data_IF_885208009443
#
_entry.id   IF_885208009443
#
_cell.length_a   1.000
_cell.length_b   1.000
_cell.length_c   1.000
_cell.angle_alpha   90.00
_cell.angle_beta   90.00
_cell.angle_gamma   90.00
#
_symmetry.space_group_name_H-M   'P 1'
#
loop_
_entity.id
_entity.type
_entity.pdbx_description
1 polymer ?
#
# COMPACT_ATOMS: atom_id res chain seq x y z
N UNK A 1 18.78 -4.59 5.57
CA UNK A 1 17.85 -4.46 4.43
C UNK A 1 18.26 -3.29 3.67
N UNK A 2 18.96 -3.74 2.38
CA UNK A 2 19.17 -3.33 1.46
C UNK A 2 18.44 -3.09 0.24
N UNK A 3 17.45 -2.34 0.00
CA UNK A 3 16.70 -1.95 -0.75
C UNK A 3 17.38 -1.47 -2.15
N UNK A 4 16.87 -2.55 -3.38
CA UNK A 4 17.74 -2.62 -4.93
C UNK A 4 16.34 -2.12 -5.61
N UNK A 5 16.31 -1.03 -6.51
CA UNK A 5 15.46 -0.34 -7.10
C UNK A 5 15.86 -0.45 -8.41
N UNK A 6 15.52 -1.83 -9.31
CA UNK A 6 15.90 -2.05 -11.02
C UNK A 6 14.75 -1.41 -11.70
N UNK A 7 15.27 -0.94 -12.63
CA UNK A 7 14.72 -0.09 -14.00
C UNK A 7 14.69 -0.92 -15.12
N UNK A 8 13.85 -1.62 -15.77
CA UNK A 8 13.37 -1.89 -16.50
C UNK A 8 13.07 -1.25 -18.09
N UNK A 9 13.24 -0.43 -19.14
CA UNK A 9 13.12 0.34 -20.16
C UNK A 9 12.25 -0.76 -21.37
N UNK A 10 11.23 -0.18 -21.05
CA UNK A 10 10.13 -0.19 -22.64
C UNK A 10 10.45 0.04 -23.48
N UNK A 11 9.95 -0.81 -25.22
CA UNK A 11 10.01 -0.31 -26.31
C UNK A 11 9.27 1.23 -26.79
N UNK A 12 8.91 1.39 -26.08
CA UNK A 12 8.29 2.84 -25.89
C UNK A 12 8.43 3.87 -25.37
N UNK A 13 9.98 3.49 -24.68
CA UNK A 13 10.26 5.09 -23.99
C UNK A 13 10.13 5.19 -22.32
N UNK A 14 8.95 4.33 -21.60
CA UNK A 14 8.12 4.67 -20.44
C UNK A 14 9.25 3.86 -19.52
N UNK A 15 9.29 4.33 -18.78
CA UNK A 15 9.99 3.35 -17.22
C UNK A 15 9.28 2.59 -16.49
N UNK A 16 9.33 1.26 -15.89
CA UNK A 16 8.59 0.84 -15.31
C UNK A 16 9.97 0.38 -13.84
N UNK A 17 9.09 0.89 -12.70
CA UNK A 17 9.91 0.50 -11.20
C UNK A 17 9.64 -0.78 -10.91
N UNK A 18 10.49 -1.68 -10.73
CA UNK A 18 9.97 -3.00 -9.64
C UNK A 18 10.36 -3.43 -8.71
N UNK A 19 9.64 -2.99 -7.34
CA UNK A 19 10.09 -3.77 -6.13
C UNK A 19 9.92 -5.36 -6.33
N UNK A 20 11.88 -5.24 -5.92
CA UNK A 20 11.90 -6.75 -5.57
C UNK A 20 12.43 -6.95 -4.49
N UNK A 21 11.86 -7.59 -3.47
CA UNK A 21 12.00 -7.66 -2.30
C UNK A 21 12.94 -9.37 -2.30
N UNK A 22 14.13 -8.90 -2.28
CA UNK A 22 15.07 -9.85 -2.31
C UNK A 22 15.23 -10.81 -0.99
N UNK A 23 13.89 -11.93 -0.26
CA UNK A 23 14.67 -12.83 1.01
C UNK A 23 16.10 -13.53 0.35
N UNK A 24 16.51 -13.52 0.82
CA UNK A 24 18.23 -14.22 1.36
C UNK A 24 17.69 -15.79 1.61
N UNK A 25 18.10 -16.73 0.83
CA UNK A 25 17.36 -18.07 0.86
C UNK A 25 19.31 -18.49 1.28
N UNK A 26 19.17 -18.95 2.41
CA UNK A 26 20.46 -19.65 3.04
C UNK A 26 19.95 -21.10 2.19
N UNK A 27 21.01 -21.57 1.44
CA UNK A 27 21.53 -23.04 1.52
C UNK A 27 22.21 -23.75 2.52
N UNK A 28 21.23 -24.54 2.68
CA UNK A 28 21.19 -26.02 3.18
C UNK A 28 21.45 -27.12 2.16
N UNK A 29 22.88 -27.12 2.05
CA UNK A 29 23.66 -29.01 2.06
C UNK A 29 23.89 -29.46 2.23
N UNK A 30 22.60 -30.65 2.09
CA UNK A 30 22.82 -32.15 2.63
C UNK A 30 24.09 -32.73 1.89
N UNK A 31 24.73 -33.66 2.78
CA UNK A 31 25.73 -35.04 2.84
C UNK A 31 25.62 -35.66 3.74
N UNK A 32 24.88 -36.38 3.10
CA UNK A 32 24.13 -38.20 4.04
C UNK A 32 25.79 -38.51 3.93
N UNK A 33 25.64 -38.96 5.58
CA UNK A 33 26.66 -40.93 5.89
C UNK A 33 26.86 -41.05 7.25
N UNK A 34 26.00 -41.90 7.73
CA UNK A 34 26.17 -43.11 8.31
C UNK A 34 27.24 -43.26 9.55
N UNK A 35 26.92 -43.79 10.18
CA UNK A 35 27.32 -44.91 11.72
C UNK A 35 27.56 -44.44 12.83
N UNK A 36 27.07 -44.40 13.66
CA UNK A 36 27.30 -45.69 14.93
C UNK A 36 28.01 -44.97 16.28
N UNK A 37 27.28 -45.28 17.31
CA UNK A 37 27.24 -45.90 18.39
C UNK A 37 28.32 -44.59 19.53
N UNK A 38 27.71 -44.58 20.57
CA UNK A 38 28.12 -44.97 22.22
C UNK A 38 29.02 -43.77 22.56
N UNK A 39 28.34 -43.25 24.29
CA UNK A 39 28.83 -43.07 25.45
C UNK A 39 29.25 -41.78 25.90
N UNK A 40 28.48 -41.33 26.68
CA UNK A 40 28.32 -40.78 28.35
C UNK A 40 29.96 -40.21 28.47
N UNK A 41 29.62 -39.14 29.21
CA UNK A 41 29.83 -38.14 30.19
C UNK A 41 30.02 -36.33 30.04
N UNK A 42 29.26 -36.24 31.49
CA UNK A 42 29.42 -34.60 31.16
C UNK A 42 30.90 -33.90 31.36
N UNK A 43 30.60 -33.08 31.37
CA UNK A 43 31.31 -31.67 32.10
C UNK A 43 31.07 -30.50 30.97
N UNK A 44 30.68 -29.25 31.96
CA UNK A 44 31.00 -28.00 31.73
C UNK A 44 32.35 -27.47 31.34
N UNK A 45 32.23 -26.66 30.41
CA UNK A 45 33.60 -25.72 30.65
C UNK A 45 33.41 -24.26 30.64
N UNK A 46 33.98 -23.32 31.55
CA UNK A 46 34.22 -22.47 31.96
C UNK A 46 34.62 -20.97 30.79
N UNK A 47 34.27 -19.98 31.17
CA UNK A 47 34.37 -18.94 29.94
C UNK A 47 35.86 -17.84 29.65
N UNK A 48 36.67 -18.31 28.57
CA UNK A 48 37.38 -17.43 27.99
C UNK A 48 38.24 -16.13 28.27
N UNK A 49 38.47 -15.80 29.03
CA UNK A 49 38.97 -14.41 28.90
C UNK A 49 39.90 -14.44 28.24
N UNK A 50 39.99 -13.29 27.36
CA UNK A 50 41.11 -13.27 26.09
C UNK A 50 41.84 -11.89 26.73
N UNK A 51 43.08 -11.57 27.01
CA UNK A 51 43.96 -10.51 27.67
C UNK A 51 44.19 -10.09 26.76
N UNK A 52 44.05 -8.44 26.64
CA UNK A 52 45.39 -7.45 26.04
C UNK A 52 45.72 -7.32 26.80
N UNK A 53 47.65 -7.54 26.26
CA UNK A 53 48.58 -6.58 26.89
C UNK A 53 48.52 -5.60 26.43
N UNK A 54 48.64 -4.33 27.49
CA UNK A 54 49.25 -3.46 27.35
C UNK A 54 50.80 -3.21 26.92
N UNK A 55 51.75 -2.78 26.46
CA UNK A 55 52.95 -2.36 26.34
C UNK A 55 53.35 -1.11 26.70
N UNK A 56 54.11 -1.11 28.16
CA UNK A 56 54.23 0.12 28.61
C UNK A 56 56.13 0.64 28.19
N UNK A 57 55.88 1.87 27.38
CA UNK A 57 57.40 2.36 27.22
C UNK A 57 57.82 2.94 28.11
N UNK A 58 58.80 2.86 28.96
CA UNK A 58 59.68 3.26 29.61
C UNK A 58 60.46 3.86 29.07
N UNK A 59 60.20 5.56 29.14
CA UNK A 59 61.54 6.67 28.57
C UNK A 59 62.25 6.81 29.85
N UNK A 60 63.94 6.70 29.33
CA UNK A 60 64.63 6.39 30.58
C UNK A 60 65.39 7.58 30.59
N UNK A 61 65.19 9.40 31.16
CA UNK A 61 65.83 10.25 31.60
C UNK A 61 67.40 9.88 31.98
N UNK A 62 68.13 9.75 30.87
CA UNK A 62 69.72 10.30 30.94
C UNK A 62 70.39 10.48 29.57
N UNK A 63 70.46 11.51 29.37
CA UNK A 63 71.53 12.64 28.67
C UNK A 63 70.91 14.07 28.00
N UNK A 64 70.43 14.55 29.30
CA UNK A 64 70.56 16.30 29.56
C UNK A 64 72.08 16.75 30.07
N UNK A 65 73.48 16.99 29.56
CA UNK A 65 74.53 17.98 29.76
C UNK A 65 75.49 17.62 28.80
N UNK A 66 75.53 18.68 27.55
CA UNK A 66 76.32 18.94 27.03
C UNK A 66 76.65 19.55 26.04
N UNK A 67 76.16 21.24 25.47
CA UNK A 67 76.04 21.57 24.68
C UNK A 67 75.69 23.08 24.80
N UNK A 68 75.88 23.46 26.20
CA UNK A 68 76.13 25.33 26.18
C UNK A 68 77.57 25.61 25.66
N UNK A 69 78.07 26.52 24.55
CA UNK A 69 78.68 26.95 24.66
C UNK A 69 79.55 27.08 23.08
N UNK A 70 78.95 28.00 22.41
CA UNK A 70 79.07 28.31 21.55
C UNK A 70 77.72 30.02 20.96
N UNK A 71 77.50 30.45 21.63
CA UNK A 71 76.89 31.37 21.67
C UNK A 71 77.70 32.80 20.85
N UNK A 72 77.15 33.88 20.14
CA UNK A 72 77.74 35.26 19.66
C UNK A 72 78.53 35.32 18.20
N UNK A 73 77.69 35.87 17.75
CA UNK A 73 78.15 36.77 16.84
C UNK A 73 76.74 36.24 14.71
N UNK A 74 75.98 36.47 15.18
CA UNK A 74 75.06 36.73 13.75
C UNK A 74 74.74 38.13 14.39
N UNK A 75 74.31 39.20 12.93
CA UNK A 75 73.98 40.02 13.38
C UNK A 75 72.27 40.00 12.78
N UNK A 76 71.76 40.91 13.88
CA UNK A 76 70.31 40.96 13.34
C UNK A 76 70.08 41.53 11.91
N UNK A 77 70.05 40.82 10.92
CA UNK A 77 69.68 41.33 9.58
C UNK A 77 68.16 40.39 9.07
N UNK A 78 67.44 41.07 9.06
CA UNK A 78 66.04 40.58 8.16
C UNK A 78 65.36 39.65 8.46
N UNK A 79 64.63 39.95 9.66
CA UNK A 79 63.09 39.55 9.68
C UNK A 79 62.30 40.17 8.71
N UNK A 80 62.20 39.69 7.13
CA UNK A 80 61.28 40.09 6.45
C UNK A 80 59.81 40.04 7.03
N UNK A 81 59.54 41.05 7.30
CA UNK A 81 57.89 40.91 7.78
C UNK A 81 56.96 39.90 6.22
N UNK A 82 57.04 38.69 6.55
CA UNK A 82 56.28 38.25 5.23
C UNK A 82 54.44 38.76 5.29
N UNK A 83 54.93 39.60 4.57
CA UNK A 83 53.73 40.04 4.16
C UNK A 83 52.45 39.06 3.75
N UNK A 84 51.67 38.96 3.80
CA UNK A 84 50.63 37.86 3.93
C UNK A 84 50.34 38.38 1.92
N UNK A 85 50.51 38.09 1.00
CA UNK A 85 50.16 38.68 -0.38
C UNK A 85 48.67 38.65 -0.08
N UNK A 86 48.17 40.04 -0.33
CA UNK A 86 47.01 40.66 -0.08
C UNK A 86 46.43 40.13 -1.46
N UNK A 87 46.28 39.05 -1.10
CA UNK A 87 44.95 38.44 -2.07
C UNK A 87 43.72 39.11 -2.86
N UNK A 88 44.18 40.21 -3.98
CA UNK A 88 42.99 40.77 -4.55
C UNK A 88 41.62 40.09 -4.68
N UNK A 89 40.76 41.08 -4.46
CA UNK A 89 38.96 40.39 -3.79
C UNK A 89 38.81 40.17 -5.79
N UNK A 90 37.87 38.89 -6.06
CA UNK A 90 37.08 39.34 -7.23
C UNK A 90 36.34 39.30 -7.41
N UNK A 91 35.29 39.82 -8.87
CA UNK A 91 34.01 39.95 -9.12
C UNK A 91 33.28 38.69 -9.92
N UNK A 92 32.06 38.63 -9.34
CA UNK A 92 31.12 37.18 -9.92
C UNK A 92 30.20 38.34 -10.19
N UNK A 93 29.89 37.67 -11.72
CA UNK A 93 28.66 38.59 -12.23
C UNK A 93 27.75 37.62 -12.97
N UNK A 94 26.72 37.69 -13.15
CA UNK A 94 25.24 36.84 -14.01
C UNK A 94 24.59 37.35 -14.34
N UNK A 95 23.43 36.11 -14.81
CA UNK A 95 22.26 36.63 -15.89
C UNK A 95 21.26 35.32 -15.00
N UNK A 96 19.83 35.87 -14.66
CA UNK A 96 19.34 34.65 -14.40
C UNK A 96 18.22 35.10 -15.47
N UNK A 97 17.93 33.52 -16.23
CA UNK A 97 16.60 33.85 -17.73
C UNK A 97 15.44 33.13 -17.14
N UNK A 98 14.85 33.16 -18.09
CA UNK A 98 13.68 31.81 -17.93
C UNK A 98 13.89 30.92 -18.91
N UNK A 99 13.20 29.67 -18.98
CA UNK A 99 13.56 28.67 -20.06
C UNK A 99 13.35 29.25 -21.70
N UNK A 100 12.86 30.40 -21.96
CA UNK A 100 12.55 31.26 -22.85
C UNK A 100 13.91 32.36 -23.60
N UNK A 101 14.75 32.39 -22.77
CA UNK A 101 15.78 33.63 -22.34
C UNK A 101 15.60 34.64 -21.91
N UNK A 102 14.22 35.10 -21.23
CA UNK A 102 13.65 36.09 -20.80
C UNK A 102 14.04 36.29 -19.17
N UNK A 103 14.20 37.91 -19.33
CA UNK A 103 15.52 37.84 -17.97
C UNK A 103 14.33 38.10 -16.61
N UNK A 104 14.69 37.57 -15.68
CA UNK A 104 13.62 37.57 -14.46
C UNK A 104 14.44 38.26 -13.16
N UNK A 105 13.15 39.05 -13.53
CA UNK A 105 13.75 40.41 -11.94
C UNK A 105 13.48 39.87 -11.12
N UNK A 106 13.62 40.53 -9.90
CA UNK A 106 13.24 40.49 -8.57
C UNK A 106 13.75 39.06 -8.04
N UNK A 107 14.59 38.35 -8.61
CA UNK A 107 15.34 37.12 -8.28
C UNK A 107 16.40 37.31 -7.34
N UNK A 108 15.82 36.63 -6.19
CA UNK A 108 16.78 36.58 -4.74
C UNK A 108 18.13 35.67 -5.09
N UNK A 109 19.67 36.22 -5.35
CA UNK A 109 20.82 35.39 -5.48
C UNK A 109 21.44 35.67 -4.46
N UNK A 110 21.96 34.04 -4.03
CA UNK A 110 22.34 34.05 -2.66
C UNK A 110 23.64 33.20 -2.74
N UNK A 111 25.04 34.05 -2.91
CA UNK A 111 26.54 33.37 -2.81
C UNK A 111 26.63 33.19 -1.57
N UNK A 112 27.19 31.51 -1.18
CA UNK A 112 27.29 30.60 -0.16
C UNK A 112 28.32 30.58 -0.35
N UNK A 113 29.58 30.56 0.48
CA UNK A 113 30.86 29.84 1.22
C UNK A 113 30.53 28.44 1.69
N UNK A 114 31.05 27.49 1.51
CA UNK A 114 31.09 26.04 1.72
C UNK A 114 31.13 26.06 3.17
N UNK A 115 32.34 27.07 3.22
CA UNK A 115 33.13 27.27 4.47
C UNK A 115 32.94 28.42 5.73
N UNK A 116 32.11 28.63 5.24
CA UNK A 116 31.89 30.08 6.13
C UNK A 116 29.83 30.26 6.38
N UNK A 117 29.71 30.45 7.09
CA UNK A 117 28.44 30.46 7.70
C UNK A 117 27.90 32.01 6.93
N UNK A 118 28.16 32.90 6.77
CA UNK A 118 27.40 34.38 6.16
C UNK A 118 27.28 34.46 4.76
N UNK A 119 26.37 34.33 4.31
CA UNK A 119 26.21 34.21 2.46
C UNK A 119 25.79 35.34 2.45
N UNK A 120 25.75 36.06 0.99
CA UNK A 120 25.90 37.24 0.38
C UNK A 120 24.47 37.18 -0.55
N UNK A 121 23.90 38.36 -0.74
CA UNK A 121 22.36 38.38 -1.17
C UNK A 121 22.68 39.37 -2.08
N UNK A 122 22.29 39.44 -3.63
CA UNK A 122 21.87 39.99 -4.41
C UNK A 122 20.65 39.87 -5.14
N UNK A 123 19.73 41.19 -5.37
CA UNK A 123 18.63 41.23 -6.03
C UNK A 123 18.60 41.49 -7.67
N UNK A 124 18.11 40.65 -8.59
CA UNK A 124 18.09 41.04 -9.93
C UNK A 124 17.32 42.58 -10.88
N UNK A 125 17.21 42.93 -11.19
CA UNK A 125 16.78 44.26 -11.46
C UNK A 125 16.08 43.33 -12.85
N UNK A 126 15.53 44.54 -13.83
CA UNK A 126 14.14 44.02 -14.72
C UNK A 126 15.51 43.81 -16.05
N UNK A 127 16.93 43.43 -15.88
CA UNK A 127 17.81 43.23 -16.72
C UNK A 127 17.99 41.55 -16.42
N UNK A 128 17.09 40.79 -15.12
CA UNK A 128 17.63 40.06 -14.72
C UNK A 128 19.52 39.71 -14.27
N UNK A 129 20.10 40.59 -14.44
CA UNK A 129 21.66 40.71 -13.88
C UNK A 129 21.93 41.09 -12.78
N UNK A 130 23.14 40.19 -11.88
CA UNK A 130 23.65 40.53 -10.51
C UNK A 130 25.04 40.42 -10.72
N UNK A 131 25.33 41.27 -9.49
CA UNK A 131 26.89 41.21 -9.34
C UNK A 131 27.25 41.30 -7.99
N UNK A 132 28.43 40.40 -7.60
CA UNK A 132 29.23 40.59 -6.07
C UNK A 132 30.68 40.81 -6.05
N UNK A 133 30.92 41.84 -5.53
CA UNK A 133 32.49 42.51 -5.69
C UNK A 133 32.67 41.98 -4.64
N UNK A 134 34.09 41.99 -4.60
CA UNK A 134 35.14 41.89 -3.60
C UNK A 134 34.97 40.28 -3.00
N UNK A 135 34.99 39.54 -3.57
CA UNK A 135 34.77 38.01 -3.34
C UNK A 135 36.22 37.72 -3.27
N UNK A 136 36.26 37.29 -2.12
CA UNK A 136 37.44 36.74 -1.24
C UNK A 136 38.40 35.59 -2.52
N UNK A 137 39.50 35.29 -2.84
CA UNK A 137 39.70 34.55 -3.92
C UNK A 137 40.19 33.07 -2.95
N UNK A 138 40.10 31.87 -3.45
CA UNK A 138 40.85 30.46 -3.21
C UNK A 138 40.15 30.05 -2.08
N UNK A 139 38.52 30.30 -1.90
CA UNK A 139 37.19 30.01 -1.22
C UNK A 139 36.61 29.55 -2.31
N UNK A 140 36.05 27.75 -2.23
CA UNK A 140 34.55 27.83 -2.79
C UNK A 140 33.33 28.36 -2.42
N UNK A 141 33.29 28.48 -3.55
CA UNK A 141 31.61 29.38 -3.70
C UNK A 141 30.29 28.52 -4.23
N UNK A 142 29.38 28.23 -4.07
CA UNK A 142 28.12 27.94 -4.58
C UNK A 142 26.76 29.50 -4.86
N UNK A 143 26.26 29.13 -5.70
CA UNK A 143 25.50 30.71 -6.34
C UNK A 143 23.98 29.58 -6.31
N UNK A 144 22.96 29.99 -5.41
CA UNK A 144 21.74 30.06 -5.64
C UNK A 144 20.52 31.00 -5.82
N UNK A 145 19.46 30.92 -6.94
CA UNK A 145 18.81 31.89 -7.60
C UNK A 145 17.54 30.96 -6.95
N UNK A 146 16.80 32.25 -6.76
CA UNK A 146 15.51 32.04 -6.22
C UNK A 146 14.43 33.28 -6.79
N UNK A 147 13.73 32.55 -7.54
CA UNK A 147 12.47 33.61 -7.69
C UNK A 147 11.08 32.95 -7.58
N UNK A 148 10.48 33.56 -7.38
CA UNK A 148 8.65 33.47 -7.39
C UNK A 148 7.83 32.54 -8.49
N UNK A 149 7.52 31.59 -8.19
CA UNK A 149 6.96 30.65 -8.99
C UNK A 149 8.19 29.94 -9.89
N UNK A 150 9.23 30.07 -9.85
CA UNK A 150 10.61 29.39 -9.98
C UNK A 150 11.27 28.19 -9.44
N UNK A 151 11.41 27.14 -9.84
CA UNK A 151 11.84 26.15 -9.19
C UNK A 151 13.53 27.02 -8.75
N UNK A 152 14.17 26.65 -7.77
CA UNK A 152 15.98 27.00 -7.60
C UNK A 152 16.61 26.57 -7.71
N UNK A 153 17.55 27.01 -8.48
CA UNK A 153 18.53 27.14 -9.30
C UNK A 153 19.88 27.26 -8.54
N UNK A 154 20.57 26.05 -8.72
CA UNK A 154 21.86 25.85 -7.92
C UNK A 154 23.12 26.03 -8.99
N UNK A 155 24.13 26.45 -8.80
CA UNK A 155 25.33 26.29 -9.55
C UNK A 155 26.38 24.99 -8.96
N UNK A 156 27.23 24.57 -9.66
CA UNK A 156 28.59 23.76 -9.29
C UNK A 156 29.18 24.61 -8.15
N UNK A 157 30.11 24.01 -7.48
CA UNK A 157 31.06 24.84 -6.85
C UNK A 157 32.16 25.83 -7.77
N UNK A 158 32.35 26.82 -7.09
CA UNK A 158 33.58 27.56 -8.02
C UNK A 158 34.59 28.12 -6.81
N UNK A 159 35.52 28.23 -7.55
CA UNK A 159 36.90 28.91 -6.51
C UNK A 159 37.32 30.64 -7.83
N UNK A 160 37.01 31.70 -7.32
CA UNK A 160 38.11 32.32 -7.87
C UNK A 160 39.65 32.62 -7.72
N UNK A 161 40.77 33.09 -9.05
CA UNK A 161 41.75 33.31 -8.69
C UNK A 161 41.75 34.94 -7.89
N UNK A 162 42.90 35.05 -7.57
CA UNK A 162 43.21 36.42 -7.04
C UNK A 162 42.74 37.14 -8.58
N UNK A 163 42.10 38.25 -8.16
CA UNK A 163 41.85 39.69 -8.99
C UNK A 163 40.44 39.01 -10.39
N UNK A 164 40.23 37.75 -10.18
CA UNK A 164 39.70 37.00 -10.96
C UNK A 164 37.88 37.97 -11.35
N UNK A 165 37.60 38.34 -12.70
CA UNK A 165 36.23 38.47 -12.95
C UNK A 165 35.75 37.55 -13.21
N UNK A 166 34.49 36.58 -13.11
CA UNK A 166 33.61 35.13 -13.45
C UNK A 166 32.82 35.56 -13.12
N UNK A 167 32.43 35.18 -14.95
CA UNK A 167 30.98 35.40 -15.06
C UNK A 167 29.98 33.74 -15.39
N UNK A 168 29.07 33.86 -14.56
CA UNK A 168 28.11 32.95 -14.54
C UNK A 168 27.39 32.50 -15.52
N UNK A 169 26.93 31.49 -16.12
CA UNK A 169 26.46 31.31 -17.66
C UNK A 169 25.68 30.31 -16.92
N UNK A 170 24.30 30.24 -17.79
CA UNK A 170 23.65 28.79 -17.84
C UNK A 170 22.33 28.85 -16.62
N UNK A 171 22.28 30.00 -15.74
CA UNK A 171 21.17 30.39 -15.30
C UNK A 171 19.59 30.07 -15.66
N UNK A 172 19.40 29.20 -16.19
CA UNK A 172 18.01 28.76 -16.66
C UNK A 172 16.96 28.23 -15.59
N UNK A 173 16.22 29.47 -14.75
CA UNK A 173 14.90 29.35 -14.28
C UNK A 173 14.12 28.49 -14.72
N UNK A 174 13.50 27.21 -14.11
CA UNK A 174 12.39 26.55 -14.54
C UNK A 174 11.11 26.63 -14.07
N UNK A 175 9.93 27.24 -14.08
CA UNK A 175 9.16 27.09 -13.95
C UNK A 175 8.61 26.02 -12.62
N UNK A 176 8.00 26.40 -11.52
CA UNK A 176 7.83 25.41 -10.36
C UNK A 176 6.68 25.14 -10.96
N UNK A 177 6.73 23.52 -11.29
CA UNK A 177 5.05 22.61 -11.13
C UNK A 177 4.33 23.01 -9.80
N UNK A 178 3.39 23.79 -9.82
CA UNK A 178 2.23 23.91 -8.73
C UNK A 178 1.78 22.44 -8.55
N UNK A 179 1.80 21.45 -7.75
CA UNK A 179 1.00 20.40 -7.31
C UNK A 179 0.58 20.82 -6.71
N UNK A 180 -1.10 20.93 -7.49
CA UNK A 180 -2.35 20.92 -6.98
C UNK A 180 -2.61 19.71 -6.04
N UNK A 181 -2.33 19.54 -5.33
CA UNK A 181 -2.92 18.27 -4.34
C UNK A 181 -4.58 18.58 -4.58
N UNK A 182 -4.96 17.96 -5.40
CA UNK A 182 -6.77 18.16 -4.83
C UNK A 182 -6.85 16.87 -4.21
N UNK A 183 -7.10 17.49 -2.81
CA UNK A 183 -7.13 15.95 -2.10
C UNK A 183 -9.15 15.70 -2.41
N UNK A 184 -9.23 14.89 -3.02
CA UNK A 184 -10.75 14.41 -3.36
C UNK A 184 -11.21 13.87 -1.88
N UNK A 185 -11.97 13.99 -1.12
CA UNK A 185 -12.27 13.67 0.28
C UNK A 185 -13.46 12.83 -0.45
N UNK A 186 -13.49 11.51 -0.51
CA UNK A 186 -15.00 11.30 -1.07
C UNK A 186 -15.41 10.91 0.56
N UNK A 187 -16.81 10.91 -0.06
CA UNK A 187 -17.32 10.31 1.12
C UNK A 187 -17.69 8.76 0.85
N UNK A 188 -17.54 8.06 2.05
CA UNK A 188 -17.83 6.91 1.94
C UNK A 188 -18.90 6.39 1.69
N UNK A 189 -19.65 6.95 2.45
CA UNK A 189 -21.87 6.95 2.39
C UNK A 189 -22.21 6.89 1.00
N UNK A 190 -21.12 8.03 -0.12
CA UNK A 190 -21.41 8.66 -1.53
C UNK A 190 -21.22 7.07 -2.29
N UNK A 191 -20.01 6.61 -1.86
CA UNK A 191 -19.07 5.99 -2.72
C UNK A 191 -20.01 4.39 -2.77
N UNK A 192 -20.53 3.97 -1.79
CA UNK A 192 -21.03 2.88 -1.33
C UNK A 192 -22.13 2.76 -1.60
N UNK A 193 -23.38 4.24 -1.50
CA UNK A 193 -24.01 4.47 -2.58
C UNK A 193 -24.26 4.09 -4.30
N UNK A 194 -23.54 4.30 -4.74
CA UNK A 194 -23.23 4.12 -6.02
C UNK A 194 -22.49 2.80 -6.52
N UNK A 195 -21.78 2.34 -5.71
CA UNK A 195 -21.69 1.02 -5.75
C UNK A 195 -22.66 -0.26 -5.65
N UNK A 196 -23.80 0.21 -4.73
CA UNK A 196 -24.84 -0.45 -4.34
C UNK A 196 -26.13 -0.37 -5.67
N UNK A 197 -25.93 0.85 -6.08
CA UNK A 197 -26.70 1.46 -7.54
C UNK A 197 -26.18 0.27 -8.41
N UNK A 198 -24.97 0.01 -8.91
CA UNK A 198 -24.80 -0.79 -9.63
C UNK A 198 -24.58 -2.25 -9.31
N UNK A 199 -24.38 -2.56 -8.05
CA UNK A 199 -24.59 -4.09 -7.49
C UNK A 199 -26.29 -4.48 -8.25
N UNK A 200 -27.56 -3.56 -7.31
CA UNK A 200 -28.43 -3.41 -7.54
C UNK A 200 -29.12 -4.04 -9.24
N UNK A 201 -28.17 -3.60 -10.17
CA UNK A 201 -28.67 -3.70 -11.74
C UNK A 201 -27.66 -5.03 -11.98
N UNK A 202 -27.47 -5.58 -11.07
CA UNK A 202 -26.08 -6.66 -11.86
C UNK A 202 -26.76 -7.75 -12.34
N UNK A 203 -26.75 -8.22 -13.17
CA UNK A 203 -27.63 -9.60 -13.81
C UNK A 203 -26.57 -10.23 -14.72
N UNK A 204 -26.58 -11.90 -14.28
CA UNK A 204 -26.01 -12.76 -15.04
C UNK A 204 -26.90 -13.02 -16.10
N UNK A 205 -26.92 -12.84 -17.58
CA UNK A 205 -26.95 -13.57 -18.82
C UNK A 205 -28.14 -12.14 -19.24
N UNK A 206 -28.26 -11.07 -18.08
CA UNK A 206 -29.35 -9.87 -18.04
C UNK A 206 -30.55 -10.24 -17.48
N UNK A 207 -30.94 -11.21 -16.97
CA UNK A 207 -32.01 -11.77 -15.87
C UNK A 207 -31.65 -12.60 -14.53
N UNK A 208 -30.76 -13.17 -14.31
CA UNK A 208 -30.34 -13.78 -12.97
C UNK A 208 -30.05 -12.77 -12.42
N UNK A 209 -30.69 -12.29 -10.98
CA UNK A 209 -30.00 -11.65 -10.22
C UNK A 209 -28.53 -11.90 -9.76
N UNK A 210 -27.66 -11.07 -9.89
CA UNK A 210 -25.96 -10.89 -9.18
C UNK A 210 -25.83 -10.04 -7.94
N UNK A 211 -27.04 -9.82 -7.09
CA UNK A 211 -26.20 -8.42 -6.47
C UNK A 211 -25.66 -8.42 -5.11
N UNK A 212 -24.94 -9.66 -4.46
CA UNK A 212 -24.34 -9.65 -3.14
C UNK A 212 -23.12 -10.37 -3.63
N UNK A 213 -22.68 -9.90 -5.25
CA UNK A 213 -21.11 -9.80 -5.70
C UNK A 213 -20.44 -8.77 -5.84
N UNK A 214 -19.26 -8.20 -5.01
CA UNK A 214 -18.87 -6.91 -5.43
C UNK A 214 -17.50 -7.04 -6.41
N UNK A 215 -17.42 -6.64 -7.85
CA UNK A 215 -16.44 -6.68 -8.66
C UNK A 215 -15.69 -5.61 -8.27
N UNK A 216 -15.81 -4.75 -7.48
CA UNK A 216 -14.56 -3.73 -7.01
C UNK A 216 -13.51 -4.15 -5.98
N UNK A 217 -12.65 -3.55 -6.60
CA UNK A 217 -10.77 -4.04 -5.57
C UNK A 217 -11.16 -3.99 -4.29
N UNK A 218 -11.37 -2.51 -3.77
CA UNK A 218 -11.45 -1.54 -2.93
C UNK A 218 -13.20 -1.15 -2.22
N UNK A 219 -14.33 -1.93 -2.39
CA UNK A 219 -15.22 -1.47 -2.50
C UNK A 219 -15.60 -0.98 -0.58
N UNK A 220 -16.38 0.20 -0.78
CA UNK A 220 -16.59 0.71 -0.03
C UNK A 220 -17.60 -0.05 1.02
N UNK A 221 -17.84 -0.02 2.59
CA UNK A 221 -18.38 -0.61 3.38
C UNK A 221 -19.90 -0.21 3.23
N UNK A 222 -20.48 -1.26 2.99
CA UNK A 222 -22.23 -1.01 3.28
C UNK A 222 -22.70 -0.61 4.56
N UNK A 223 -23.57 0.41 4.94
CA UNK A 223 -24.00 0.79 5.68
C UNK A 223 -25.12 -0.37 5.99
N UNK A 224 -25.45 -0.23 7.46
CA UNK A 224 -27.12 -0.84 7.80
C UNK A 224 -28.07 -1.11 6.55
N UNK A 225 -28.45 -0.11 6.54
CA UNK A 225 -29.99 0.37 5.95
C UNK A 225 -29.25 0.05 4.08
N UNK A 226 -28.19 0.07 3.80
CA UNK A 226 -28.23 -0.71 2.60
C UNK A 226 -27.71 -1.93 2.55
N UNK A 227 -27.72 -2.67 3.89
CA UNK A 227 -27.10 -4.51 3.60
C UNK A 227 -29.01 -4.59 3.71
N UNK A 228 -29.64 -4.08 4.43
CA UNK A 228 -31.26 -4.58 4.23
C UNK A 228 -32.03 -3.92 3.19
N UNK A 229 -31.53 -3.12 2.28
CA UNK A 229 -32.06 -2.54 1.60
C UNK A 229 -31.60 -3.94 0.20
N UNK A 230 -30.60 -4.39 0.13
CA UNK A 230 -30.13 -5.65 -0.76
C UNK A 230 -30.56 -6.68 -0.45
N UNK A 231 -31.05 -7.52 0.66
CA UNK A 231 -31.66 -8.48 1.33
C UNK A 231 -32.49 -7.94 0.65
N UNK A 232 -33.55 -7.33 1.05
CA UNK A 232 -34.91 -7.03 0.53
C UNK A 232 -35.29 -7.03 -1.03
N UNK A 233 -34.50 -6.67 -1.70
CA UNK A 233 -34.11 -6.34 -3.32
C UNK A 233 -33.85 -7.97 -3.62
N UNK A 234 -33.66 -8.94 -3.26
CA UNK A 234 -32.83 -9.83 -3.26
C UNK A 234 -34.01 -10.93 -3.26
N UNK A 235 -34.76 -10.50 -2.19
CA UNK A 235 -35.82 -11.70 -1.22
C UNK A 235 -37.30 -11.00 -2.17
N UNK A 236 -37.09 -9.71 -3.20
CA UNK A 236 -38.31 -9.26 -3.66
C UNK A 236 -37.93 -10.00 -4.93
N UNK A 237 -37.13 -10.18 -5.72
CA UNK A 237 -36.81 -10.21 -7.29
C UNK A 237 -37.51 -11.40 -7.45
N UNK A 238 -38.07 -11.29 -8.77
CA UNK A 238 -39.21 -12.25 -9.61
C UNK A 238 -38.32 -13.47 -9.87
N UNK A 239 -37.12 -13.19 -10.26
CA UNK A 239 -36.09 -14.98 -10.76
C UNK A 239 -36.03 -15.46 -9.21
N UNK A 240 -35.72 -14.32 -8.09
CA UNK A 240 -35.58 -15.67 -6.70
C UNK A 240 -36.92 -16.16 -5.98
N UNK A 241 -38.06 -15.73 -6.72
CA UNK A 241 -39.64 -15.98 -6.67
C UNK A 241 -39.78 -17.52 -7.69
N UNK A 242 -39.06 -17.50 -8.84
CA UNK A 242 -39.66 -18.52 -9.98
C UNK A 242 -38.46 -19.51 -9.07
N UNK A 243 -36.98 -18.98 -8.84
CA UNK A 243 -36.33 -20.14 -7.56
C UNK A 243 -36.82 -20.89 -6.63
N UNK A 244 -37.74 -19.99 -5.78
CA UNK A 244 -38.43 -21.07 -4.84
C UNK A 244 -39.79 -21.92 -5.27
N UNK A 245 -40.32 -21.59 -6.49
CA UNK A 245 -41.27 -22.48 -7.18
C UNK A 245 -40.43 -23.58 -8.01
N UNK A 246 -39.10 -23.61 -8.36
CA UNK A 246 -38.26 -24.81 -8.44
C UNK A 246 -38.17 -25.27 -7.67
N UNK A 247 -37.77 -24.95 -6.34
CA UNK A 247 -37.18 -25.71 -5.57
C UNK A 247 -38.33 -26.45 -4.51
N UNK A 248 -39.17 -25.89 -4.38
CA UNK A 248 -40.47 -26.40 -4.27
C UNK A 248 -41.21 -27.84 -4.87
N UNK A 249 -40.82 -27.84 -6.34
CA UNK A 249 -41.31 -28.70 -7.32
C UNK A 249 -40.06 -29.84 -7.04
N UNK A 250 -39.18 -29.37 -6.79
CA UNK A 250 -37.81 -30.45 -6.78
C UNK A 250 -38.78 -31.08 -5.11
N UNK A 251 -38.30 -30.62 -4.34
CA UNK A 251 -38.95 -30.86 -3.10
C UNK A 251 -40.48 -31.64 -3.15
N UNK A 252 -41.23 -31.34 -3.60
CA UNK A 252 -42.65 -32.35 -4.03
C UNK A 252 -42.04 -33.75 -4.81
N UNK A 253 -41.55 -33.54 -5.58
CA UNK A 253 -41.23 -34.62 -6.63
C UNK A 253 -39.93 -35.87 -5.64
N UNK A 254 -39.70 -35.39 -4.11
CA UNK A 254 -38.57 -35.95 -3.57
C UNK A 254 -39.67 -36.21 -1.87
N UNK A 255 -40.48 -35.62 -1.50
CA UNK A 255 -41.64 -35.71 -0.55
C UNK A 255 -41.04 -35.38 0.80
N UNK A 256 -40.06 -34.23 0.49
CA UNK A 256 -39.33 -33.26 1.48
C UNK A 256 -40.10 -31.87 1.29
N UNK A 257 -39.99 -31.68 2.76
CA UNK A 257 -40.80 -32.13 3.89
C UNK A 257 -41.64 -33.25 3.44
N UNK A 258 -41.85 -34.45 4.44
CA UNK A 258 -42.97 -34.80 4.44
C UNK A 258 -44.29 -34.40 4.24
N UNK A 259 -44.82 -33.90 3.64
CA UNK A 259 -46.28 -33.12 3.61
C UNK A 259 -47.26 -34.06 2.76
N UNK A 260 -46.82 -34.85 2.02
CA UNK A 260 -47.37 -35.89 0.71
C UNK A 260 -47.46 -34.90 -0.39
N UNK A 261 -48.04 -35.79 -0.94
CA UNK A 261 -48.48 -35.58 -2.32
C UNK A 261 -49.70 -34.59 -2.87
N UNK A 262 -49.61 -33.76 -3.93
CA UNK A 262 -51.14 -33.19 -4.23
C UNK A 262 -50.73 -31.42 -3.82
N UNK A 263 -51.85 -30.30 -4.78
CA UNK A 263 -51.59 -28.90 -4.44
C UNK A 263 -51.48 -28.26 -3.19
N UNK A 264 -52.31 -29.20 -1.98
CA UNK A 264 -51.93 -28.61 -0.48
C UNK A 264 -50.73 -28.90 -0.03
N UNK A 265 -50.06 -29.94 -0.72
CA UNK A 265 -48.85 -30.50 -0.27
C UNK A 265 -47.77 -29.29 -0.64
N UNK A 266 -48.50 -29.02 -2.02
CA UNK A 266 -46.98 -28.02 -3.17
C UNK A 266 -47.14 -26.97 -2.51
N UNK A 267 -48.32 -26.54 -2.11
CA UNK A 267 -48.42 -24.87 -1.47
C UNK A 267 -47.60 -24.49 -0.26
N UNK A 268 -47.74 -25.74 0.99
CA UNK A 268 -47.02 -25.80 1.77
C UNK A 268 -45.72 -25.87 1.58
N UNK A 269 -45.24 -26.69 0.57
CA UNK A 269 -43.45 -26.70 0.39
C UNK A 269 -43.51 -25.39 -0.48
N UNK A 270 -43.86 -24.54 -1.44
CA UNK A 270 -43.58 -23.48 -1.56
C UNK A 270 -43.56 -22.63 -0.39
N UNK A 271 -44.51 -22.51 0.43
CA UNK A 271 -44.77 -21.63 1.36
C UNK A 271 -43.05 -21.63 2.47
N UNK A 272 -42.91 -22.63 3.21
CA UNK A 272 -41.73 -22.83 3.46
C UNK A 272 -40.58 -23.24 2.81
N UNK A 273 -40.34 -23.42 1.76
CA UNK A 273 -39.50 -23.01 0.75
C UNK A 273 -38.92 -21.41 0.74
N UNK A 274 -40.10 -20.30 0.73
CA UNK A 274 -39.97 -19.52 0.89
C UNK A 274 -39.26 -18.53 2.22
N UNK A 275 -39.88 -19.25 2.98
CA UNK A 275 -39.73 -18.87 4.52
C UNK A 275 -38.47 -19.13 5.13
N UNK A 276 -38.14 -20.28 4.53
CA UNK A 276 -36.42 -20.40 4.40
C UNK A 276 -35.41 -19.65 3.59
N UNK A 277 -35.79 -19.51 2.40
CA UNK A 277 -34.98 -18.37 1.94
C UNK A 277 -34.59 -17.06 1.90
N UNK A 278 -36.44 -16.60 2.59
CA UNK A 278 -36.60 -15.32 3.14
C UNK A 278 -35.46 -14.79 4.63
N UNK A 279 -35.84 -16.32 5.36
CA UNK A 279 -34.72 -15.93 6.67
C UNK A 279 -33.69 -15.85 6.74
N UNK A 280 -33.12 -16.84 5.72
CA UNK A 280 -31.45 -16.67 5.54
C UNK A 280 -30.68 -15.62 4.75
N UNK A 281 -31.48 -15.19 4.01
CA UNK A 281 -30.76 -13.73 3.13
C UNK A 281 -31.76 -12.97 4.24
N UNK A 282 -32.30 -12.44 5.05
CA UNK A 282 -32.50 -11.34 6.11
C UNK A 282 -31.49 -12.05 6.95
N UNK A 283 -31.41 -13.04 7.65
CA UNK A 283 -30.66 -13.09 8.70
C UNK A 283 -28.95 -13.31 8.39
N UNK A 284 -28.23 -13.53 7.50
CA UNK A 284 -27.63 -13.68 6.83
C UNK A 284 -26.87 -12.87 6.18
N UNK A 285 -27.55 -12.03 5.50
CA UNK A 285 -27.56 -10.65 4.49
C UNK A 285 -27.44 -9.85 5.19
N UNK A 286 -28.27 -9.28 6.30
CA UNK A 286 -28.76 -8.21 6.98
C UNK A 286 -28.65 -7.86 8.50
N UNK A 287 -29.40 -8.44 8.89
CA UNK A 287 -29.35 -8.50 10.81
C UNK A 287 -27.80 -9.07 11.14
N UNK A 288 -27.50 -9.90 10.26
CA UNK A 288 -26.20 -10.53 11.53
C UNK A 288 -25.21 -9.55 11.09
N UNK A 289 -24.87 -9.29 9.43
CA UNK A 289 -23.38 -8.58 9.08
C UNK A 289 -24.05 -7.10 9.46
N UNK A 290 -25.06 -6.45 9.42
CA UNK A 290 -25.07 -5.14 10.26
C UNK A 290 -24.82 -5.03 12.12
N UNK A 291 -25.30 -6.75 12.92
CA UNK A 291 -24.71 -6.32 13.92
C UNK A 291 -23.15 -6.99 14.03
N UNK A 292 -22.80 -7.26 13.34
CA UNK A 292 -21.37 -8.04 13.87
C UNK A 292 -20.07 -6.97 12.94
N UNK A 293 -20.92 -6.03 12.30
CA UNK A 293 -20.22 -4.87 11.31
C UNK A 293 -19.45 -5.74 10.16
N UNK A 294 -20.12 -7.02 9.58
CA UNK A 294 -19.00 -7.30 8.50
C UNK A 294 -20.19 -6.99 6.97
N UNK A 295 -19.38 -7.55 6.47
CA UNK A 295 -20.03 -6.88 4.80
C UNK A 295 -20.24 -8.46 4.20
N UNK A 296 -21.77 -8.86 3.60
CA UNK A 296 -22.38 -9.75 3.02
C UNK A 296 -21.97 -9.95 1.83
N UNK A 297 -20.96 -9.29 1.39
CA UNK A 297 -20.52 -9.53 -0.46
C UNK A 297 -19.73 -10.48 -0.69
N UNK A 298 -20.10 -11.42 -1.58
CA UNK A 298 -19.16 -12.30 -2.52
C UNK A 298 -18.10 -10.91 -3.26
N UNK A 299 -16.72 -10.98 -2.75
CA UNK A 299 -15.36 -10.33 -3.46
C UNK A 299 -14.92 -10.67 -4.43
N UNK A 300 -15.68 -10.68 -5.55
CA UNK A 300 -15.06 -11.38 -7.00
C UNK A 300 -12.95 -11.01 -7.29
N UNK A 301 -12.58 -12.05 -7.40
CA UNK A 301 -11.01 -12.24 -7.24
C UNK A 301 -10.93 -11.79 -8.17
N UNK A 302 -11.11 -12.32 -9.64
CA UNK A 302 -11.18 -12.68 -11.53
C UNK A 302 -9.69 -12.60 -11.43
N UNK A 303 -8.16 -12.09 -10.44
CA UNK A 303 -7.14 -12.19 -11.26
C UNK A 303 -6.13 -13.26 -10.59
N UNK A 304 -5.10 -13.43 -10.92
CA UNK A 304 -4.09 -14.43 -10.23
C UNK A 304 -4.31 -15.60 -10.93
N UNK A 305 -3.69 -16.99 -10.19
CA UNK A 305 -3.73 -18.20 -10.98
C UNK A 305 -4.89 -19.15 -10.17
N UNK A 306 -5.14 -20.08 -11.51
CA UNK A 306 -6.45 -20.18 -10.99
C UNK A 306 -6.13 -21.78 -9.74
N UNK A 307 -5.78 -22.34 -9.01
CA UNK A 307 -5.21 -22.35 -7.51
C UNK A 307 -5.88 -21.17 -6.62
N UNK A 308 -5.30 -20.30 -6.51
CA UNK A 308 -5.92 -19.00 -5.97
C UNK A 308 -6.70 -18.47 -5.84
N UNK A 309 -7.53 -18.20 -7.12
CA UNK A 309 -9.11 -18.05 -7.31
C UNK A 309 -10.18 -19.71 -6.83
N UNK A 310 -9.47 -20.65 -6.65
CA UNK A 310 -10.33 -21.39 -6.75
C UNK A 310 -10.36 -21.84 -4.76
N UNK A 311 -9.16 -21.43 -4.03
CA UNK A 311 -9.11 -21.21 -2.99
C UNK A 311 -9.52 -20.19 -2.30
N UNK A 312 -9.65 -18.99 -2.75
CA UNK A 312 -10.79 -17.80 -2.59
C UNK A 312 -11.99 -18.20 -2.74
N UNK A 313 -12.41 -18.77 -3.80
CA UNK A 313 -13.75 -19.17 -3.77
C UNK A 313 -14.95 -19.66 -2.87
N UNK A 314 -13.67 -21.26 -2.42
CA UNK A 314 -13.59 -22.12 -1.58
C UNK A 314 -14.13 -21.61 -0.22
N UNK A 315 -13.36 -20.62 0.28
CA UNK A 315 -13.10 -20.48 1.35
C UNK A 315 -13.94 -18.85 1.70
N UNK A 316 -14.59 -18.33 0.98
CA UNK A 316 -15.50 -17.29 1.42
C UNK A 316 -16.64 -17.60 1.99
N UNK A 317 -17.31 -18.86 2.22
CA UNK A 317 -18.40 -18.69 2.94
C UNK A 317 -17.77 -18.43 4.12
N UNK A 318 -16.51 -19.02 4.91
CA UNK A 318 -15.94 -18.66 6.36
C UNK A 318 -15.39 -17.53 6.49
N UNK A 319 -15.13 -16.99 5.62
CA UNK A 319 -14.30 -15.65 5.66
C UNK A 319 -14.85 -14.22 4.79
N UNK A 320 -14.95 -13.27 5.52
CA UNK A 320 -15.38 -12.52 4.61
C UNK A 320 -14.72 -11.02 5.15
N UNK A 321 -15.01 -9.85 4.85
CA UNK A 321 -14.53 -8.44 5.14
C UNK A 321 -15.48 -8.07 6.31
N UNK A 322 -14.99 -6.92 7.27
CA UNK A 322 -15.06 -6.36 8.30
C UNK A 322 -15.95 -5.22 7.44
N UNK A 323 -16.26 -4.13 7.86
CA UNK A 323 -16.97 -2.70 7.67
C UNK A 323 -15.66 -1.92 7.36
N UNK A 324 -14.28 -1.95 7.97
CA UNK A 324 -13.04 -1.73 8.20
C UNK A 324 -11.91 -2.48 7.48
N UNK A 325 -12.75 -3.41 6.49
CA UNK A 325 -11.68 -3.80 4.98
C UNK A 325 -11.05 -5.14 5.77
N UNK A 326 -11.05 -5.43 6.68
CA UNK A 326 -10.19 -6.29 7.68
C UNK A 326 -10.70 -7.52 7.46
N UNK A 327 -10.29 -8.99 7.30
CA UNK A 327 -10.37 -10.22 6.64
C UNK A 327 -10.96 -10.96 8.43
N UNK A 328 -12.00 -11.43 8.61
CA UNK A 328 -12.69 -11.99 9.50
C UNK A 328 -13.55 -13.07 9.22
N UNK A 329 -13.67 -14.23 10.11
CA UNK A 329 -14.43 -15.25 9.85
C UNK A 329 -15.87 -14.75 9.83
N UNK A 330 -16.66 -15.34 8.86
CA UNK A 330 -17.52 -15.04 8.60
C UNK A 330 -19.00 -15.72 9.73
N UNK A 331 -18.92 -14.72 10.49
CA UNK A 331 -19.53 -15.36 11.64
C UNK A 331 -21.28 -15.02 10.80
N UNK A 332 -21.62 -14.15 10.48
CA UNK A 332 -23.21 -13.30 9.61
C UNK A 332 -23.49 -15.17 8.61
N UNK A 333 -22.93 -15.03 7.99
CA UNK A 333 -23.30 -16.07 6.43
C UNK A 333 -23.59 -17.80 7.78
N UNK A 334 -22.66 -17.90 8.45
CA UNK A 334 -22.94 -19.25 9.23
C UNK A 334 -23.70 -19.61 10.55
N UNK A 335 -23.77 -17.93 10.85
CA UNK A 335 -24.80 -17.93 11.69
C UNK A 335 -25.99 -17.74 11.04
N UNK A 336 -25.90 -17.06 10.34
CA UNK A 336 -27.53 -16.87 9.32
C UNK A 336 -27.96 -18.33 9.01
N UNK A 337 -26.92 -19.22 8.74
CA UNK A 337 -27.94 -20.65 8.35
C UNK A 337 -28.28 -21.27 9.42
N UNK A 338 -27.57 -21.24 10.47
CA UNK A 338 -27.91 -22.31 11.54
C UNK A 338 -29.24 -21.24 12.13
N UNK A 339 -29.39 -20.19 12.14
CA UNK A 339 -30.32 -19.27 12.53
C UNK A 339 -31.90 -19.43 11.93
N UNK A 340 -31.48 -19.48 10.73
CA UNK A 340 -32.77 -19.94 9.49
C UNK A 340 -33.33 -21.55 9.29
N UNK A 341 -32.16 -22.39 9.73
CA UNK A 341 -32.39 -23.67 9.91
C UNK A 341 -32.78 -23.94 11.33
N UNK A 342 -32.79 -23.27 12.34
CA UNK A 342 -33.42 -23.38 13.17
C UNK A 342 -35.12 -22.96 13.46
N UNK A 343 -35.05 -21.80 12.40
CA UNK A 343 -36.34 -21.30 12.59
C UNK A 343 -37.68 -22.00 11.97
N UNK A 344 -37.01 -23.23 10.96
CA UNK A 344 -37.56 -23.88 9.69
C UNK A 344 -38.34 -25.30 11.13
N UNK A 345 -38.01 -25.06 12.10
CA UNK A 345 -38.08 -26.07 13.07
C UNK A 345 -39.66 -25.53 13.73
N UNK A 346 -39.70 -24.33 13.66
CA UNK A 346 -41.75 -23.75 13.92
C UNK A 346 -42.54 -24.72 12.95
N UNK A 347 -42.51 -24.30 11.59
CA UNK A 347 -42.99 -24.58 10.39
C UNK A 347 -43.03 -26.28 9.69
N UNK A 348 -41.79 -26.55 9.81
CA UNK A 348 -42.13 -27.93 9.52
C UNK A 348 -42.83 -28.76 10.14
N UNK A 349 -42.85 -30.14 8.98
CA UNK A 349 -43.92 -31.08 10.18
C UNK A 349 -42.94 -32.07 11.19
N UNK A 350 -43.75 -32.37 12.05
CA UNK A 350 -42.89 -32.95 13.24
C UNK A 350 -41.66 -33.84 12.62
N UNK A 351 -42.47 -34.90 11.69
CA UNK A 351 -41.00 -35.68 11.16
C UNK A 351 -40.08 -35.48 10.43
N UNK A 352 -39.71 -33.86 10.17
CA UNK A 352 -38.68 -33.00 9.94
C UNK A 352 -37.95 -32.37 10.63
N UNK A 353 -38.61 -32.02 12.18
CA UNK A 353 -38.19 -31.49 12.97
C UNK A 353 -36.74 -31.69 13.96
N UNK A 354 -36.07 -31.27 14.34
CA UNK A 354 -34.59 -31.32 15.29
C UNK A 354 -33.59 -31.18 14.52
N UNK A 355 -32.62 -31.15 15.97
CA UNK A 355 -31.10 -31.35 15.46
C UNK A 355 -30.85 -31.42 14.16
N UNK A 356 -31.47 -33.50 13.45
CA UNK A 356 -30.85 -33.25 12.58
C UNK A 356 -31.39 -32.30 10.98
N UNK A 357 -32.07 -31.88 11.39
CA UNK A 357 -33.00 -30.76 10.54
C UNK A 357 -31.86 -29.51 10.38
N UNK A 358 -31.80 -28.89 11.47
CA UNK A 358 -30.81 -28.12 12.10
C UNK A 358 -29.28 -27.97 11.33
N UNK A 359 -28.51 -28.81 11.55
CA UNK A 359 -27.44 -29.69 10.93
C UNK A 359 -27.43 -29.74 9.33
N UNK A 360 -28.92 -30.63 8.90
CA UNK A 360 -28.72 -30.52 7.68
C UNK A 360 -29.07 -29.51 6.75
N UNK A 361 -29.33 -28.45 6.88
CA UNK A 361 -29.91 -27.17 6.80
C UNK A 361 -28.80 -26.44 6.36
N UNK A 362 -27.76 -26.62 7.83
CA UNK A 362 -26.83 -25.99 7.92
C UNK A 362 -25.21 -26.29 6.62
N UNK A 363 -25.49 -27.72 6.77
CA UNK A 363 -24.43 -28.22 5.87
C UNK A 363 -24.45 -28.11 4.25
N UNK A 364 -26.05 -28.34 4.30
CA UNK A 364 -26.84 -28.07 3.10
C UNK A 364 -26.39 -26.34 2.20
N UNK A 365 -26.94 -25.85 3.05
CA UNK A 365 -26.44 -24.24 3.15
C UNK A 365 -25.14 -23.53 2.73
N UNK A 366 -23.84 -23.96 3.37
CA UNK A 366 -22.90 -23.56 3.40
C UNK A 366 -21.86 -24.16 2.32
N UNK A 367 -22.33 -26.09 1.40
CA UNK A 367 -22.25 -26.36 0.42
C UNK A 367 -22.90 -25.11 -1.04
N UNK A 368 -23.98 -25.03 -0.76
CA UNK A 368 -24.39 -24.21 -1.80
C UNK A 368 -23.94 -22.63 -1.86
N UNK A 369 -23.70 -22.26 -1.11
CA UNK A 369 -22.66 -21.14 -0.81
C UNK A 369 -20.98 -21.00 -1.38
N UNK A 370 -20.67 -22.51 -1.09
CA UNK A 370 -19.43 -22.71 -2.01
C UNK A 370 -19.31 -23.15 -3.78
N UNK A 371 -20.78 -23.81 -3.71
CA UNK A 371 -20.53 -24.02 -5.06
C UNK A 371 -21.46 -22.68 -5.93
N UNK A 372 -21.57 -21.66 -5.39
CA UNK A 372 -22.58 -20.70 -5.62
C UNK A 372 -21.08 -19.76 -6.34
N UNK A 373 -20.29 -19.42 -4.98
CA UNK A 373 -18.89 -18.66 -4.91
C UNK A 373 -18.01 -19.12 -6.08
N UNK A 374 -17.98 -20.87 -6.58
CA UNK A 374 -16.84 -21.33 -7.48
C UNK A 374 -17.62 -20.99 -8.68
N UNK A 375 -18.93 -21.12 -8.66
CA UNK A 375 -19.63 -20.67 -10.60
C UNK A 375 -19.54 -19.25 -10.47
N UNK A 376 -19.53 -17.96 -9.88
CA UNK A 376 -19.64 -17.22 -10.10
C UNK A 376 -17.95 -16.58 -10.17
N UNK A 377 -16.66 -17.06 -9.40
CA UNK A 377 -15.59 -17.05 -9.70
C UNK A 377 -15.06 -17.37 -11.06
N UNK A 378 -15.85 -18.70 -11.79
CA UNK A 378 -14.75 -18.88 -13.12
C UNK A 378 -16.08 -19.01 -14.38
N UNK A 379 -17.45 -18.65 -13.74
CA UNK A 379 -18.57 -18.78 -14.97
C UNK A 379 -19.38 -17.87 -14.70
N UNK A 380 -19.88 -17.15 -13.99
CA UNK A 380 -21.12 -16.36 -13.84
C UNK A 380 -19.92 -14.77 -14.04
N UNK A 381 -18.83 -14.67 -13.05
CA UNK A 381 -18.54 -13.46 -13.03
C UNK A 381 -17.87 -12.51 -14.99
N UNK A 382 -17.59 -13.62 -15.64
CA UNK A 382 -17.88 -13.31 -17.36
C UNK A 382 -19.06 -13.09 -17.90
N UNK A 383 -20.36 -13.52 -17.30
CA UNK A 383 -21.42 -13.27 -18.12
C UNK A 383 -22.42 -11.90 -17.51
N UNK A 384 -21.51 -11.89 -16.20
CA UNK A 384 -22.69 -10.88 -15.28
C UNK A 384 -22.76 -9.23 -16.20
N UNK A 385 -23.24 -8.41 -16.68
CA UNK A 385 -23.53 -6.79 -17.00
C UNK A 385 -23.26 -6.47 -15.68
N UNK A 386 -21.93 -5.37 -15.48
CA UNK A 386 -21.34 -4.97 -14.65
C UNK A 386 -21.95 -3.72 -14.98
N UNK A 387 -22.77 -2.78 -13.61
CA UNK A 387 -23.19 -1.59 -14.23
C UNK A 387 -22.12 -0.27 -14.81
N UNK A 388 -21.97 0.19 -15.77
CA UNK A 388 -21.25 0.71 -16.22
C UNK A 388 -20.66 1.79 -15.39
N UNK A 389 -19.48 2.12 -15.42
CA UNK A 389 -18.01 2.87 -15.43
C UNK A 389 -18.59 4.01 -15.49
N UNK A 390 -19.04 4.74 -14.78
CA UNK A 390 -19.17 6.63 -14.84
C UNK A 390 -17.60 6.40 -15.11
N UNK A 391 -16.65 6.71 -16.55
CA UNK A 391 -15.36 7.01 -16.46
C UNK A 391 -15.07 8.92 -16.04
#
# INVERSE_FOLDING_TARGET
MSHRISFQQLPNGERLAFFCCVGDQEKENDNQSDSTEDGVDGSEPAPIYSHIKRTKYMLSLTRIRLAIAITLIVPPCLLGENAKPELKPGIIVGTAVDVNGDPVPNAKVELKTLDRSDPRFATTPESGAFEFRDVPPGVPYEIIVRAQNFSDWNSSSMTLEPGQFKIVTGINLKIRPEVTRIDVTYDPVQVATEQLKAEEHQRVLGFIPNFYVSYEKNPAPLTAKMKFQLALKTSTDPVTAAGVLFIASARQAGDSPKYGQGWDAYGKRVGVTAADGFSDIMIGGAILPSLLHQDPRYFYQGTGTTGSRFRHAMFSPFVTRSDSGKSMPNYSSLGGDLASAGLSNLYFPKANRGVGLVFGNFAIGTAERIGTSLVEEFILGRFTKRGGHME
#
